data_IF_990686168048
#
_entry.id   IF_990686168048
#
_cell.length_a   1.000
_cell.length_b   1.000
_cell.length_c   1.000
_cell.angle_alpha   90.00
_cell.angle_beta   90.00
_cell.angle_gamma   90.00
#
_symmetry.space_group_name_H-M   'P 1'
#
loop_
_entity.id
_entity.type
_entity.pdbx_description
1 polymer ?
#
# COMPACT_ATOMS: atom_id res chain seq x y z
N UNK A 1 -2.36 4.48 1.61
CA UNK A 1 -1.70 3.80 2.43
C UNK A 1 -0.76 4.26 3.63
N UNK A 2 -0.24 4.58 4.21
CA UNK A 2 0.33 5.23 5.44
C UNK A 2 1.51 4.60 5.64
N UNK A 3 3.07 4.84 5.76
CA UNK A 3 4.04 4.45 6.47
C UNK A 3 4.42 5.20 7.89
N UNK A 4 4.46 4.06 9.16
CA UNK A 4 4.93 4.85 10.36
C UNK A 4 6.50 4.71 10.35
N UNK A 5 7.40 5.36 11.41
CA UNK A 5 8.41 5.00 12.22
C UNK A 5 8.43 3.59 12.84
N UNK A 6 7.10 3.52 13.16
CA UNK A 6 7.17 2.12 13.94
C UNK A 6 7.22 0.47 12.84
N UNK A 7 7.81 0.53 12.06
CA UNK A 7 7.91 -0.27 10.96
C UNK A 7 6.40 -1.11 10.36
N UNK A 8 5.55 -0.17 10.25
CA UNK A 8 4.21 -0.43 9.53
C UNK A 8 4.03 0.14 8.69
N UNK A 9 2.89 -0.06 7.59
CA UNK A 9 2.23 -0.02 6.84
C UNK A 9 0.29 0.12 7.06
N UNK A 10 -0.23 1.33 7.06
CA UNK A 10 -1.60 0.72 7.18
C UNK A 10 -2.22 1.38 6.20
N UNK A 11 -3.67 0.56 5.74
CA UNK A 11 -4.26 0.78 4.61
C UNK A 11 -5.52 1.32 5.24
N UNK A 12 -6.36 2.62 4.72
CA UNK A 12 -6.89 2.83 5.15
C UNK A 12 -8.53 3.08 3.83
N UNK A 13 -9.72 2.54 3.79
CA UNK A 13 -10.77 3.13 3.04
C UNK A 13 -11.10 4.58 3.38
N UNK A 14 -10.96 5.61 2.28
CA UNK A 14 -11.70 7.09 2.35
C UNK A 14 -12.58 7.14 1.35
N UNK A 15 -13.00 6.05 0.86
CA UNK A 15 -14.07 6.49 0.15
C UNK A 15 -15.81 6.43 0.78
N UNK A 16 -15.43 6.84 1.99
CA UNK A 16 -16.71 7.10 2.96
C UNK A 16 -16.04 8.51 3.99
N UNK A 17 -17.48 9.20 4.68
CA UNK A 17 -16.98 10.78 5.32
C UNK A 17 -16.42 10.06 6.70
N UNK A 18 -15.75 8.74 6.85
CA UNK A 18 -15.02 8.40 8.01
C UNK A 18 -14.09 7.27 7.50
N UNK A 19 -12.61 7.68 8.09
CA UNK A 19 -11.32 6.71 7.65
C UNK A 19 -11.71 5.97 8.26
N UNK A 20 -11.40 4.43 8.02
CA UNK A 20 -11.36 3.38 8.38
C UNK A 20 -10.09 2.44 8.26
N UNK A 21 -9.34 1.78 9.01
CA UNK A 21 -7.85 0.93 9.25
C UNK A 21 -8.50 -0.09 8.37
N UNK A 22 -8.03 -0.62 6.80
CA UNK A 22 -8.90 -1.87 6.37
C UNK A 22 -7.85 -3.07 6.69
N UNK A 23 -6.29 -2.66 6.62
CA UNK A 23 -5.10 -3.55 6.99
C UNK A 23 -4.11 -2.98 7.18
N UNK A 24 -3.33 -3.79 8.23
CA UNK A 24 -2.15 -3.59 8.95
C UNK A 24 -0.90 -4.29 8.89
N UNK A 25 -0.26 -4.37 8.21
CA UNK A 25 1.04 -4.52 7.82
C UNK A 25 2.24 -4.27 8.54
N UNK A 26 2.36 -4.72 9.70
CA UNK A 26 2.72 -4.97 11.10
C UNK A 26 4.49 -5.46 11.15
N UNK A 27 5.55 -5.37 11.59
CA UNK A 27 6.22 -5.96 11.91
C UNK A 27 7.60 -6.26 10.80
N UNK A 28 7.68 -4.95 10.09
CA UNK A 28 8.58 -5.14 8.77
C UNK A 28 9.80 -5.02 9.44
N UNK A 29 10.77 -5.03 8.76
CA UNK A 29 12.41 -5.61 9.13
C UNK A 29 12.68 -3.82 9.04
N UNK A 30 12.45 -2.94 8.08
CA UNK A 30 12.58 -1.70 7.62
C UNK A 30 11.95 -0.67 7.83
N UNK A 31 12.11 0.76 7.99
CA UNK A 31 11.04 1.68 7.96
C UNK A 31 10.50 2.05 6.76
N UNK A 32 9.67 2.48 6.53
CA UNK A 32 9.42 2.83 4.84
C UNK A 32 8.90 4.19 4.76
N UNK A 33 9.83 4.84 4.05
CA UNK A 33 9.74 6.31 3.80
C UNK A 33 9.41 7.20 2.81
N UNK A 34 9.57 6.69 1.72
CA UNK A 34 8.90 6.91 0.55
C UNK A 34 7.72 5.71 -0.40
N UNK A 35 6.44 6.51 -1.04
CA UNK A 35 5.69 5.72 -1.34
C UNK A 35 5.38 5.87 -2.82
N UNK A 36 4.75 5.32 -4.05
CA UNK A 36 5.35 5.55 -5.20
C UNK A 36 3.47 4.52 -5.50
N UNK A 37 2.44 4.62 -5.80
CA UNK A 37 1.46 4.06 -6.68
C UNK A 37 1.44 4.08 -7.75
N UNK A 38 1.15 2.47 -8.66
CA UNK A 38 1.35 2.44 -9.93
C UNK A 38 -0.56 1.86 -10.06
N UNK A 39 -1.04 2.68 -10.86
CA UNK A 39 -2.51 1.85 -11.72
C UNK A 39 -3.29 2.12 -12.38
N UNK A 40 -3.14 1.37 -13.74
CA UNK A 40 -3.48 1.61 -14.49
C UNK A 40 -4.77 2.06 -14.92
N UNK A 41 -5.24 3.03 -14.91
CA UNK A 41 -7.02 3.56 -15.05
C UNK A 41 -7.43 3.26 -16.80
N UNK A 42 -6.57 2.82 -17.51
CA UNK A 42 -7.09 2.48 -19.18
C UNK A 42 -7.38 1.07 -19.05
N UNK A 43 -7.54 0.11 -17.90
CA UNK A 43 -7.06 -1.09 -17.89
C UNK A 43 -7.60 -1.62 -16.40
N UNK A 44 -8.53 -1.58 -15.98
CA UNK A 44 -8.92 -1.33 -14.71
C UNK A 44 -8.98 -2.72 -13.59
N UNK A 45 -9.06 -3.76 -14.18
CA UNK A 45 -8.73 -5.50 -14.24
C UNK A 45 -7.41 -5.77 -13.94
N UNK A 46 -6.69 -5.18 -14.46
CA UNK A 46 -4.75 -5.32 -14.36
C UNK A 46 -4.46 -5.35 -12.83
N UNK A 47 -3.64 -5.58 -12.52
CA UNK A 47 -2.58 -5.62 -11.61
C UNK A 47 -2.45 -4.05 -11.24
N UNK A 48 -2.43 -3.80 -9.64
CA UNK A 48 -1.26 -2.57 -9.36
C UNK A 48 -0.50 -2.78 -8.71
N UNK A 49 0.10 -1.34 -8.44
CA UNK A 49 1.76 -2.03 -7.80
C UNK A 49 1.79 -0.47 -6.44
N UNK A 50 1.91 -1.38 -5.34
CA UNK A 50 2.26 -0.04 -4.35
C UNK A 50 4.28 -0.47 -3.95
N UNK A 51 4.80 0.70 -4.21
CA UNK A 51 6.52 0.68 -4.80
C UNK A 51 6.55 1.43 -3.08
N UNK A 52 7.70 0.91 -2.37
CA UNK A 52 7.69 1.78 -1.22
C UNK A 52 9.61 1.94 -0.86
N UNK A 53 10.12 2.78 -0.68
CA UNK A 53 11.76 2.20 0.19
C UNK A 53 11.60 2.54 1.18
N UNK A 54 12.81 1.88 1.98
CA UNK A 54 12.77 1.68 3.01
C UNK A 54 14.39 2.34 3.44
N UNK A 55 14.49 2.90 4.72
CA UNK A 55 15.87 3.07 5.34
C UNK A 55 17.23 2.57 4.57
N UNK A 56 16.97 1.21 4.66
CA UNK A 56 18.41 0.68 4.08
C UNK A 56 18.54 0.99 2.78
N UNK A 57 17.48 1.86 1.89
CA UNK A 57 18.02 2.01 0.28
C UNK A 57 16.95 0.99 -0.48
N UNK A 58 16.85 -0.10 0.40
CA UNK A 58 16.24 -0.95 -0.55
C UNK A 58 14.56 -0.27 -0.92
N UNK A 59 14.00 -1.38 -2.46
CA UNK A 59 13.44 -0.73 -3.05
C UNK A 59 12.65 -2.13 -2.65
N UNK A 60 10.93 -1.79 -2.30
CA UNK A 60 10.06 -2.87 -2.50
C UNK A 60 8.95 -2.86 -3.11
N UNK A 61 8.01 -3.61 -3.59
CA UNK A 61 6.78 -3.62 -4.36
C UNK A 61 5.74 -4.59 -3.70
N UNK A 62 5.06 -4.24 -3.68
CA UNK A 62 3.58 -5.36 -3.27
C UNK A 62 2.40 -4.64 -4.40
N UNK A 63 2.14 -6.16 -4.95
CA UNK A 63 1.16 -6.67 -6.02
C UNK A 63 -0.43 -6.81 -5.76
N UNK A 64 -1.10 -5.95 -6.32
CA UNK A 64 -2.60 -6.74 -5.58
C UNK A 64 -3.46 -6.66 -6.79
N UNK A 65 -3.70 -7.83 -6.97
CA UNK A 65 -4.57 -8.23 -8.29
C UNK A 65 -5.47 -8.15 -8.52
N UNK A 66 -6.67 -7.30 -7.90
CA UNK A 66 -7.60 -7.17 -7.71
C UNK A 66 -8.08 -5.71 -7.26
N UNK A 67 -7.26 -4.60 -7.96
CA UNK A 67 -7.67 -3.12 -7.16
C UNK A 67 -8.60 -2.62 -6.92
N UNK A 68 -9.46 -2.73 -7.89
CA UNK A 68 -10.79 -2.56 -8.07
C UNK A 68 -12.00 -3.26 -7.32
N UNK A 69 -12.18 -4.47 -6.85
CA UNK A 69 -13.10 -4.95 -6.21
C UNK A 69 -12.47 -5.38 -4.59
N UNK A 70 -11.66 -5.77 -4.44
CA UNK A 70 -10.95 -4.95 -3.29
C UNK A 70 -9.31 -5.94 -3.04
N UNK A 71 -9.01 -4.70 -2.27
CA UNK A 71 -6.77 -4.64 -2.19
C UNK A 71 -6.53 -5.81 -1.50
N UNK A 72 -7.25 -6.35 -0.59
CA UNK A 72 -6.46 -7.49 0.77
C UNK A 72 -7.64 -8.81 0.68
N UNK A 73 -8.34 -9.33 -0.60
CA UNK A 73 -8.84 -10.40 -0.58
C UNK A 73 -7.74 -11.52 -2.22
#
# INVERSE_FOLDING_TARGET
AIGSTSRDIRFYDVSSSQYFEEYHLFAMADVPYCFDYHYNTKQPNTESLLIFGVDTGAIHLLTFMKPVTQLFE
#
